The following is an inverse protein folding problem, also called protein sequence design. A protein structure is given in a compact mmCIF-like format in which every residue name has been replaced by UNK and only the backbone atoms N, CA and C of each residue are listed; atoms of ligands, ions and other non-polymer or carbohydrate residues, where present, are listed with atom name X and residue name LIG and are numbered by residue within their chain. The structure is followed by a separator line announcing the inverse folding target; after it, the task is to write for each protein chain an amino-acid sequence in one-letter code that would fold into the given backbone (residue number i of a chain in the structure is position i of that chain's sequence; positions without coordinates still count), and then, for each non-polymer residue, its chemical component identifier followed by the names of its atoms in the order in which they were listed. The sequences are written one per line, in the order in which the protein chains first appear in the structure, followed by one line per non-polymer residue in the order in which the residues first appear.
data_IF_368030087459
#
_entry.id   IF_368030087459
#
_cell.length_a   1.000
_cell.length_b   1.000
_cell.length_c   1.000
_cell.angle_alpha   90.00
_cell.angle_beta   90.00
_cell.angle_gamma   90.00
#
_symmetry.space_group_name_H-M   'P 1'
#
loop_
_entity.id
_entity.type
_entity.pdbx_description
1 polymer ?
#
# COMPACT_ATOMS: atom_id res chain seq x y z
N UNK A 1 11.92 -12.64 -8.74
CA UNK A 1 10.52 -12.49 -8.82
C UNK A 1 9.99 -11.45 -7.98
N UNK A 2 8.75 -10.71 -8.68
CA UNK A 2 7.83 -9.89 -7.19
C UNK A 2 6.41 -11.10 -7.06
N UNK A 3 6.78 -10.43 -5.53
CA UNK A 3 5.49 -11.87 -4.97
C UNK A 3 4.05 -11.48 -5.21
N UNK A 4 3.17 -12.60 -5.44
CA UNK A 4 1.98 -12.56 -5.89
C UNK A 4 0.96 -12.21 -3.97
N UNK A 5 0.51 -11.22 -4.02
CA UNK A 5 -0.13 -10.88 -3.02
C UNK A 5 -1.46 -12.06 -2.85
N UNK A 6 -1.56 -12.11 -1.27
CA UNK A 6 -2.61 -13.09 -1.04
C UNK A 6 -3.58 -12.68 -0.48
N UNK A 7 -3.99 -11.61 -0.40
CA UNK A 7 -5.00 -10.45 0.14
C UNK A 7 -6.13 -11.14 -1.16
N UNK A 8 -7.24 -11.44 -0.53
CA UNK A 8 -8.73 -11.84 -1.33
C UNK A 8 -9.63 -10.75 -1.36
N UNK A 9 -9.62 -10.21 -0.20
CA UNK A 9 -10.96 -9.19 0.33
C UNK A 9 -10.37 -7.77 -0.58
N UNK A 10 -9.22 -7.74 -1.82
CA UNK A 10 -8.85 -6.59 -2.44
C UNK A 10 -8.99 -7.14 -4.09
N UNK A 11 -8.75 -8.48 -4.50
CA UNK A 11 -9.00 -8.61 -5.71
C UNK A 11 -10.15 -8.31 -6.19
N UNK A 12 -10.21 -7.67 -7.69
CA UNK A 12 -11.12 -7.65 -8.34
C UNK A 12 -11.88 -9.22 -8.81
N UNK A 13 -13.46 -9.31 -8.58
CA UNK A 13 -13.99 -10.32 -9.27
C UNK A 13 -13.80 -11.17 -10.64
N UNK A 14 -13.35 -10.08 -11.11
CA UNK A 14 -12.62 -10.50 -12.41
C UNK A 14 -11.41 -10.29 -13.26
N UNK A 15 -10.40 -10.47 -11.94
CA UNK A 15 -8.76 -10.40 -12.27
C UNK A 15 -8.28 -11.75 -12.74
N UNK A 16 -7.84 -11.30 -14.49
CA UNK A 16 -7.17 -12.35 -14.71
C UNK A 16 -6.13 -12.99 -14.21
N UNK A 17 -5.13 -11.94 -13.74
CA UNK A 17 -3.89 -12.01 -12.83
C UNK A 17 -3.66 -11.55 -11.69
N UNK A 18 -2.85 -12.42 -10.87
CA UNK A 18 -2.83 -12.39 -9.61
C UNK A 18 -2.12 -10.99 -8.87
N UNK A 19 -2.80 -9.90 -8.43
CA UNK A 19 -1.99 -8.74 -8.22
C UNK A 19 -0.51 -9.49 -7.58
N UNK A 20 0.35 -8.21 -8.12
CA UNK A 20 1.12 -8.65 -7.11
C UNK A 20 1.42 -7.35 -6.30
N UNK A 21 2.36 -8.12 -4.71
CA UNK A 21 2.37 -7.31 -3.74
C UNK A 21 2.57 -7.97 -2.42
N UNK A 22 3.75 -6.73 -1.64
CA UNK A 22 4.14 -7.46 -0.52
C UNK A 22 4.67 -6.34 0.63
N UNK A 23 3.97 -7.25 1.68
CA UNK A 23 4.06 -5.95 3.20
C UNK A 23 5.53 -5.90 3.57
N UNK A 24 5.90 -5.19 4.51
CA UNK A 24 7.22 -4.83 4.68
C UNK A 24 6.89 -4.94 5.90
N UNK A 25 8.23 -4.73 6.69
CA UNK A 25 7.61 -4.61 8.01
C UNK A 25 6.99 -5.16 9.34
N UNK A 26 6.24 -5.07 10.11
CA UNK A 26 5.43 -5.72 10.98
C UNK A 26 3.87 -6.36 10.55
N UNK A 27 3.68 -7.33 10.51
CA UNK A 27 2.11 -7.51 10.31
C UNK A 27 2.13 -8.22 11.38
N UNK A 28 0.55 -8.17 11.52
CA UNK A 28 -0.59 -9.27 12.40
C UNK A 28 -0.53 -10.17 12.01
N UNK A 29 -0.59 -11.44 13.08
CA UNK A 29 -0.60 -12.99 13.36
C UNK A 29 -1.14 -13.09 13.80
N UNK A 30 -2.67 -14.14 13.58
CA UNK A 30 -3.57 -13.96 14.33
C UNK A 30 -3.63 -15.07 15.43
N UNK A 31 -2.27 -15.88 15.93
CA UNK A 31 -1.87 -16.91 16.83
C UNK A 31 -1.01 -15.94 17.67
N UNK A 32 0.26 -15.18 16.49
CA UNK A 32 1.52 -14.92 17.48
C UNK A 32 1.71 -13.15 17.51
N UNK A 33 0.23 -12.73 17.68
CA UNK A 33 0.21 -11.40 17.75
C UNK A 33 0.91 -10.23 16.49
N UNK A 34 1.56 -9.44 17.03
CA UNK A 34 2.37 -8.24 15.92
C UNK A 34 3.50 -9.59 15.43
N UNK A 35 4.13 -9.59 14.52
CA UNK A 35 5.27 -10.42 13.86
C UNK A 35 6.06 -9.39 12.56
N UNK A 36 7.20 -9.58 12.31
CA UNK A 36 8.22 -9.62 11.21
C UNK A 36 7.39 -9.98 9.98
N UNK A 37 7.05 -9.49 8.87
CA UNK A 37 6.16 -10.14 7.88
C UNK A 37 7.75 -11.04 7.04
N UNK A 38 7.79 -11.97 6.70
CA UNK A 38 8.33 -13.27 5.64
C UNK A 38 8.91 -12.34 4.46
N UNK A 39 8.96 -11.39 4.05
CA UNK A 39 8.94 -10.48 3.32
C UNK A 39 10.08 -9.69 3.41
N UNK A 40 10.36 -9.09 4.78
CA UNK A 40 11.44 -8.34 5.32
C UNK A 40 12.16 -8.92 5.55
N UNK A 41 12.07 -10.29 5.92
CA UNK A 41 13.37 -11.39 6.48
C UNK A 41 13.83 -11.95 5.06
N UNK A 42 13.36 -11.99 4.03
CA UNK A 42 14.09 -12.56 2.71
C UNK A 42 14.37 -11.10 2.06
N UNK A 43 13.98 -10.26 2.22
CA UNK A 43 14.55 -8.91 1.27
C UNK A 43 14.97 -7.59 2.54
N UNK A 44 16.13 -7.79 3.16
CA UNK A 44 16.24 -6.69 4.42
C UNK A 44 17.03 -5.38 3.48
N UNK A 45 17.21 -5.90 2.75
CA UNK A 45 17.92 -4.58 1.64
C UNK A 45 17.17 -3.66 1.78
N UNK A 46 15.93 -4.28 0.84
CA UNK A 46 15.28 -3.48 0.21
C UNK A 46 14.15 -2.77 1.53
N UNK A 47 13.49 -3.44 2.35
CA UNK A 47 13.08 -2.84 3.74
C UNK A 47 13.72 -1.72 3.94
N UNK A 48 14.89 -1.79 4.62
CA UNK A 48 16.03 -0.78 4.73
C UNK A 48 16.59 0.66 3.97
N UNK A 49 16.23 0.43 2.06
CA UNK A 49 16.28 1.23 1.51
C UNK A 49 14.98 1.86 1.51
N UNK A 50 13.68 1.19 1.60
CA UNK A 50 12.23 2.00 1.60
C UNK A 50 12.24 2.92 3.04
N UNK A 51 13.07 2.34 4.43
CA UNK A 51 12.66 3.10 5.36
C UNK A 51 13.40 4.13 5.50
N UNK A 52 14.96 4.40 4.96
CA UNK A 52 15.58 5.24 4.66
C UNK A 52 14.85 6.23 3.63
N UNK A 53 14.53 5.58 2.65
CA UNK A 53 13.51 7.10 1.76
C UNK A 53 12.38 7.72 2.24
N UNK A 54 11.92 6.58 3.03
CA UNK A 54 10.55 6.87 4.13
C UNK A 54 11.05 8.30 5.20
N UNK A 55 12.09 8.08 5.30
CA UNK A 55 12.57 9.15 6.21
C UNK A 55 13.27 9.89 5.64
N UNK A 56 13.49 10.51 4.45
CA UNK A 56 14.10 11.58 3.79
C UNK A 56 12.72 12.19 3.39
N UNK A 57 12.14 11.53 2.90
CA UNK A 57 10.49 12.00 2.17
C UNK A 57 9.78 12.73 3.21
N UNK A 58 9.53 11.99 4.16
CA UNK A 58 8.21 12.08 5.30
C UNK A 58 9.22 12.14 6.62
N UNK A 59 10.20 13.39 6.78
CA UNK A 59 10.31 13.63 8.03
C UNK A 59 9.40 13.32 9.61
N UNK A 60 9.43 12.43 10.25
CA UNK A 60 8.66 13.14 11.17
C UNK A 60 7.25 11.78 11.06
N UNK A 61 7.13 11.23 10.47
CA UNK A 61 6.39 10.22 9.61
C UNK A 61 6.57 8.83 10.25
N UNK A 62 5.47 8.41 11.35
CA UNK A 62 5.90 6.79 12.06
C UNK A 62 5.29 6.30 11.32
N UNK A 63 5.69 4.78 10.70
CA UNK A 63 4.90 3.79 10.21
C UNK A 63 5.29 2.24 10.82
N UNK A 64 4.84 1.47 10.88
CA UNK A 64 5.08 0.20 11.33
C UNK A 64 5.55 -1.42 10.10
N UNK A 65 4.98 -0.39 9.16
CA UNK A 65 4.69 -1.36 7.81
C UNK A 65 4.98 -0.56 6.53
N UNK A 66 5.32 -1.13 5.42
CA UNK A 66 5.55 -0.67 3.93
C UNK A 66 4.62 -1.57 3.05
N UNK A 67 3.38 -1.20 2.89
CA UNK A 67 3.07 -2.04 1.70
C UNK A 67 3.36 -1.59 0.09
N UNK A 68 4.37 -2.46 -0.76
CA UNK A 68 4.76 -2.98 -1.90
C UNK A 68 3.60 -3.25 -3.19
N UNK A 69 3.07 -2.54 -3.65
CA UNK A 69 2.32 -3.52 -5.21
C UNK A 69 2.76 -2.76 -6.06
N UNK A 70 2.69 -4.22 -6.98
CA UNK A 70 3.21 -3.47 -9.00
C UNK A 70 1.87 -3.71 -9.68
N UNK A 71 1.82 -3.13 -10.34
CA UNK A 71 0.58 -3.27 -11.28
C UNK A 71 -0.80 -3.20 -11.06
N UNK A 72 -1.45 -3.02 -9.34
CA UNK A 72 -2.01 -3.12 -8.58
C UNK A 72 -3.19 -2.70 -9.01
N UNK A 73 -4.20 -3.59 -9.45
CA UNK A 73 -5.63 -3.03 -9.54
C UNK A 73 -6.77 -3.56 -8.58
N UNK A 74 -6.94 -2.41 -7.11
CA UNK A 74 -7.53 -2.98 -6.16
C UNK A 74 -9.16 -2.74 -6.52
N UNK A 75 -9.89 -3.66 -5.94
CA UNK A 75 -11.15 -3.51 -5.64
C UNK A 75 -11.03 -2.28 -4.30
N UNK A 76 -12.73 -1.76 -4.52
CA UNK A 76 -13.04 -0.92 -3.74
C UNK A 76 -13.15 -1.32 -2.32
N UNK A 77 -12.44 -1.03 -1.04
CA UNK A 77 -11.84 -1.79 0.03
C UNK A 77 -11.90 -0.46 1.15
N UNK A 78 -12.30 -0.75 2.35
CA UNK A 78 -11.82 -0.05 3.48
C UNK A 78 -10.41 -0.63 3.94
N UNK A 79 -9.33 -0.34 4.27
CA UNK A 79 -8.10 -1.38 5.12
C UNK A 79 -8.67 -1.35 6.43
N UNK A 80 -9.39 -2.22 7.14
CA UNK A 80 -9.98 -2.45 8.60
C UNK A 80 -8.82 -2.61 9.32
N UNK A 81 -7.47 -2.71 9.30
CA UNK A 81 -6.13 -2.74 10.16
C UNK A 81 -5.03 -1.61 10.01
N UNK A 82 -5.77 -0.64 9.44
CA UNK A 82 -4.85 0.54 9.01
C UNK A 82 -5.75 1.59 10.29
N UNK A 83 -4.96 1.82 11.11
CA UNK A 83 -4.82 2.69 12.34
C UNK A 83 -4.19 3.60 12.44
N UNK A 84 -4.81 4.91 11.61
CA UNK A 84 -4.19 6.28 11.51
C UNK A 84 -4.13 6.42 10.20
N UNK A 85 -3.36 7.64 9.93
CA UNK A 85 -3.08 8.18 8.43
C UNK A 85 -1.80 7.53 7.69
N UNK A 86 -2.22 7.14 6.70
CA UNK A 86 -1.63 6.81 5.44
C UNK A 86 -0.75 6.89 4.79
N UNK A 87 0.00 7.28 3.83
CA UNK A 87 1.15 7.80 2.80
C UNK A 87 1.39 7.07 1.99
N UNK A 88 0.75 7.41 0.53
CA UNK A 88 0.59 6.79 -0.73
C UNK A 88 1.65 7.04 -1.92
N UNK A 89 2.91 6.68 -2.28
CA UNK A 89 4.05 7.19 -3.06
C UNK A 89 4.16 6.39 -4.37
N UNK A 90 3.51 7.11 -5.83
CA UNK A 90 3.86 5.79 -6.73
C UNK A 90 5.38 6.41 -7.46
N UNK A 91 5.84 5.13 -7.89
CA UNK A 91 6.95 4.92 -8.37
C UNK A 91 7.51 4.46 -9.77
N UNK A 92 7.85 5.20 -10.77
CA UNK A 92 8.35 4.71 -12.26
C UNK A 92 7.11 5.26 -13.24
N UNK A 93 7.54 4.94 -14.44
CA UNK A 93 6.54 5.30 -15.88
C UNK A 93 5.43 4.42 -15.99
N UNK A 94 4.06 4.57 -15.74
CA UNK A 94 2.79 3.98 -16.64
C UNK A 94 2.05 5.11 -16.96
N UNK A 95 0.96 4.64 -17.34
CA UNK A 95 -0.69 4.98 -17.42
C UNK A 95 -1.02 4.39 -16.71
N UNK A 96 -2.31 5.09 -16.28
CA UNK A 96 -3.38 4.94 -15.24
C UNK A 96 -3.29 4.78 -13.69
N UNK A 97 -3.37 3.45 -13.15
CA UNK A 97 -3.39 3.40 -11.54
C UNK A 97 -3.68 4.47 -10.37
N UNK A 98 -4.91 4.94 -11.00
CA UNK A 98 -5.34 6.37 -10.16
C UNK A 98 -5.95 5.75 -8.86
N UNK A 99 -5.67 7.26 -7.76
CA UNK A 99 -6.47 6.44 -6.67
C UNK A 99 -7.45 7.26 -6.24
N UNK A 100 -8.56 6.14 -5.85
CA UNK A 100 -9.97 7.06 -5.91
C UNK A 100 -10.16 6.54 -4.45
N UNK A 101 -10.51 7.67 -3.54
CA UNK A 101 -10.57 7.68 -2.58
C UNK A 101 -12.18 8.25 -2.28
N UNK A 102 -12.82 7.04 -0.83
CA UNK A 102 -14.32 7.37 -0.71
C UNK A 102 -14.12 7.82 1.18
N UNK A 103 -14.90 8.47 1.06
CA UNK A 103 -15.00 8.79 2.70
C UNK A 103 -16.12 8.42 3.73
N UNK A 104 -16.69 7.20 3.45
CA UNK A 104 -17.40 6.43 3.84
C UNK A 104 -18.93 6.91 4.00
N UNK A 105 -19.35 7.49 3.31
CA UNK A 105 -20.88 8.10 3.24
C UNK A 105 -21.76 6.80 2.85
N UNK A 106 -22.47 6.79 3.18
CA UNK A 106 -23.75 5.78 2.53
C UNK A 106 -24.07 6.31 1.14
N UNK A 107 -23.81 7.54 0.65
CA UNK A 107 -24.02 7.91 -0.55
C UNK A 107 -22.63 8.96 -1.41
N UNK A 108 -21.50 7.71 -0.53
CA UNK A 108 -20.33 8.65 -0.79
C UNK A 108 -20.06 8.23 -2.49
N UNK A 109 -19.06 9.03 -3.21
CA UNK A 109 -18.87 8.37 -4.37
C UNK A 109 -17.30 8.49 -4.58
N UNK A 110 -16.51 7.47 -4.52
CA UNK A 110 -14.84 7.32 -4.45
C UNK A 110 -14.67 8.83 -5.87
N UNK A 111 -13.69 9.30 -4.97
CA UNK A 111 -13.62 10.68 -6.08
C UNK A 111 -11.89 10.71 -6.27
N UNK A 112 -11.55 10.66 -7.53
CA UNK A 112 -10.12 10.56 -7.79
C UNK A 112 -9.32 11.69 -7.20
N UNK A 113 -7.82 11.18 -6.59
CA UNK A 113 -7.36 11.96 -5.68
C UNK A 113 -6.73 13.75 -6.77
N UNK A 114 -6.66 13.31 -7.68
CA UNK A 114 -5.88 14.36 -8.93
C UNK A 114 -7.20 14.87 -8.88
N UNK A 115 -8.33 15.10 -9.23
CA UNK A 115 -9.47 16.13 -8.76
C UNK A 115 -9.45 16.87 -8.05
N UNK A 116 -8.62 16.87 -7.10
CA UNK A 116 -8.59 17.22 -5.56
C UNK A 116 -7.26 18.58 -5.36
N UNK A 117 -6.37 18.52 -6.53
CA UNK A 117 -5.52 19.44 -6.71
C UNK A 117 -4.25 19.47 -5.71
N UNK A 118 -3.08 19.10 -5.76
CA UNK A 118 -2.17 19.36 -6.56
C UNK A 118 -1.28 17.91 -6.63
N UNK A 119 -0.85 17.55 -7.94
CA UNK A 119 0.08 16.72 -8.11
C UNK A 119 1.19 15.65 -7.38
N UNK A 120 0.90 14.54 -7.69
CA UNK A 120 1.48 13.30 -7.88
C UNK A 120 0.84 12.22 -8.85
N UNK A 121 0.85 12.66 -9.60
CA UNK A 121 0.81 11.81 -11.12
C UNK A 121 2.05 11.19 -11.40
N UNK A 122 2.25 9.99 -10.68
CA UNK A 122 2.44 8.65 -11.40
C UNK A 122 2.16 7.10 -10.37
N UNK A 123 1.76 6.10 -10.14
CA UNK A 123 2.49 4.93 -9.90
C UNK A 123 2.10 3.07 -10.98
N UNK A 124 3.31 3.00 -10.86
CA UNK A 124 3.84 1.44 -11.17
C UNK A 124 4.43 0.39 -10.35
N UNK A 125 4.43 0.78 -9.00
CA UNK A 125 4.59 0.52 -8.14
C UNK A 125 4.19 1.53 -6.97
N UNK A 126 3.19 0.81 -6.07
CA UNK A 126 2.73 2.00 -4.74
C UNK A 126 3.40 1.54 -3.57
N UNK A 127 3.71 2.35 -2.94
CA UNK A 127 4.38 2.33 -1.76
C UNK A 127 3.36 2.74 -0.65
N UNK A 128 2.85 2.15 -0.01
CA UNK A 128 1.70 2.63 0.98
C UNK A 128 2.09 2.43 2.78
N UNK A 129 2.38 3.58 3.48
CA UNK A 129 3.02 3.34 4.99
C UNK A 129 1.66 3.68 5.51
N UNK A 130 2.06 2.33 6.35
CA UNK A 130 0.82 2.34 7.62
C UNK A 130 1.32 2.74 8.87
N UNK A 131 0.49 3.58 9.89
CA UNK A 131 0.66 3.82 11.04
C UNK A 131 0.41 2.73 12.19
N UNK A 132 1.39 1.72 12.83
CA UNK A 132 1.02 1.20 13.75
C UNK A 132 0.56 1.60 15.11
N UNK A 133 -0.39 1.82 15.47
CA UNK A 133 -0.56 1.39 16.72
C UNK A 133 -0.15 0.71 17.98
#
# INVERSE_FOLDING_TARGET
AFPESQRKNVRQANAETAPQGMCLGITGNWIKGAAVSVQTRKKPQLSALLCAFARQELPGFRFSSVQVNKDYRAALHVDKNNHGLSYIIGLGDYSGGWLWVDNGSSTGRAKDIRSLEQGLSTCRMRISLCQGG
#
